data_IF_396282421675
#
_entry.id   IF_396282421675
#
_cell.length_a   1.000
_cell.length_b   1.000
_cell.length_c   1.000
_cell.angle_alpha   90.00
_cell.angle_beta   90.00
_cell.angle_gamma   90.00
#
_symmetry.space_group_name_H-M   'P 1'
#
loop_
_entity.id
_entity.type
_entity.pdbx_description
1 polymer ?
#
# COMPACT_ATOMS: atom_id res chain seq x y z
N UNK A 1 -13.96 5.50 38.29
CA UNK A 1 -13.58 3.92 37.94
C UNK A 1 -14.31 3.00 36.89
N UNK A 2 -13.95 2.70 35.64
CA UNK A 2 -14.36 1.93 34.61
C UNK A 2 -13.75 2.45 33.19
N UNK A 3 -12.95 1.37 32.86
CA UNK A 3 -12.27 0.88 31.93
C UNK A 3 -12.38 1.68 30.49
N UNK A 4 -11.08 2.00 30.13
CA UNK A 4 -10.90 2.45 29.07
C UNK A 4 -10.36 1.22 27.97
N UNK A 5 -11.22 0.72 26.51
CA UNK A 5 -10.80 -0.60 25.99
C UNK A 5 -9.95 -0.23 25.00
N UNK A 6 -8.94 -0.83 25.31
CA UNK A 6 -7.87 -0.43 24.11
C UNK A 6 -7.89 -1.09 22.93
N UNK A 7 -8.25 -0.10 22.13
CA UNK A 7 -8.44 -0.38 20.21
C UNK A 7 -7.47 0.11 19.76
N UNK A 8 -6.36 -0.64 18.63
CA UNK A 8 -5.25 -0.62 18.16
C UNK A 8 -5.73 0.66 17.33
N UNK A 9 -4.56 1.63 17.40
CA UNK A 9 -4.39 2.40 15.74
C UNK A 9 -4.44 1.98 14.29
N UNK A 10 -5.51 1.65 14.47
CA UNK A 10 -5.71 1.55 12.93
C UNK A 10 -6.69 2.37 11.72
N UNK A 11 -7.34 2.74 12.22
CA UNK A 11 -8.26 3.88 11.81
C UNK A 11 -7.98 5.57 12.08
N UNK A 12 -7.44 6.72 11.13
CA UNK A 12 -6.92 7.54 10.69
C UNK A 12 -7.83 8.59 9.84
N UNK A 13 -8.75 7.88 9.30
CA UNK A 13 -9.43 8.48 8.41
C UNK A 13 -10.86 8.26 8.88
N UNK A 14 -11.43 9.15 10.01
CA UNK A 14 -12.73 9.45 10.41
C UNK A 14 -12.77 10.89 10.78
N UNK A 15 -13.08 11.78 10.32
CA UNK A 15 -13.60 13.19 10.81
C UNK A 15 -14.85 14.40 9.60
N UNK A 16 -15.58 13.41 9.68
CA UNK A 16 -16.94 13.91 9.10
C UNK A 16 -18.41 13.99 10.07
N UNK A 17 -18.58 14.81 10.48
CA UNK A 17 -19.72 15.15 11.60
C UNK A 17 -20.78 16.41 10.60
N UNK A 18 -21.79 15.80 9.91
CA UNK A 18 -22.73 16.49 9.58
C UNK A 18 -24.18 15.80 10.11
N UNK A 19 -24.83 16.18 10.71
CA UNK A 19 -26.11 15.67 11.08
C UNK A 19 -26.92 16.02 10.07
N UNK A 20 -27.84 15.90 9.48
CA UNK A 20 -29.07 14.95 8.92
C UNK A 20 -29.15 14.09 7.59
N UNK A 21 -30.26 13.59 7.48
CA UNK A 21 -30.86 12.78 6.30
C UNK A 21 -30.40 11.44 6.09
N UNK A 22 -31.68 10.65 6.04
CA UNK A 22 -31.50 9.06 6.23
C UNK A 22 -31.88 8.10 4.85
N UNK A 23 -31.29 9.24 3.80
CA UNK A 23 -31.24 7.97 2.57
C UNK A 23 -30.57 7.81 1.79
N UNK A 24 -28.91 8.70 2.32
CA UNK A 24 -27.90 8.43 1.32
C UNK A 24 -27.38 7.48 1.93
N UNK A 25 -27.72 6.75 2.75
CA UNK A 25 -26.83 5.63 3.69
C UNK A 25 -26.03 4.37 3.09
N UNK A 26 -27.17 4.37 1.98
CA UNK A 26 -26.19 2.77 1.41
C UNK A 26 -24.89 2.90 0.30
N UNK A 27 -24.51 4.21 -0.04
CA UNK A 27 -23.65 5.10 -1.01
C UNK A 27 -22.82 5.04 -0.26
N UNK A 28 -22.92 6.27 1.08
CA UNK A 28 -22.02 6.98 1.56
C UNK A 28 -21.50 5.99 3.06
N UNK A 29 -22.50 5.12 3.70
CA UNK A 29 -21.70 4.11 4.33
C UNK A 29 -20.17 2.69 3.93
N UNK A 30 -20.62 2.67 2.30
CA UNK A 30 -19.45 2.10 2.07
C UNK A 30 -18.10 2.82 2.00
N UNK A 31 -18.82 4.10 1.08
CA UNK A 31 -17.23 5.25 0.95
C UNK A 31 -16.50 6.18 1.88
N UNK A 32 -17.52 6.52 3.51
CA UNK A 32 -16.96 7.33 4.28
C UNK A 32 -15.94 6.52 5.35
N UNK A 33 -15.92 5.40 5.03
CA UNK A 33 -14.61 4.46 5.92
C UNK A 33 -13.40 4.77 5.40
N UNK A 34 -12.74 5.89 4.48
CA UNK A 34 -11.15 6.09 3.68
C UNK A 34 -11.21 4.19 2.68
N UNK A 35 -12.01 3.27 2.43
CA UNK A 35 -12.26 2.38 1.72
C UNK A 35 -11.75 2.20 0.09
N UNK A 36 -11.21 2.86 -0.37
CA UNK A 36 -10.69 2.35 -1.56
C UNK A 36 -10.19 1.28 -1.56
N UNK A 37 -10.42 0.32 -1.52
CA UNK A 37 -9.95 -0.93 -1.36
C UNK A 37 -9.40 -1.40 -2.50
N UNK A 38 -7.85 -1.78 -2.46
CA UNK A 38 -6.90 -2.56 -3.30
C UNK A 38 -7.95 -3.52 -4.57
N UNK A 39 -9.27 -3.96 -4.13
CA UNK A 39 -9.86 -5.15 -4.84
C UNK A 39 -10.91 -4.62 -5.82
N UNK A 40 -11.40 -3.09 -6.04
CA UNK A 40 -12.14 -2.86 -7.01
C UNK A 40 -11.52 -3.08 -8.40
N UNK A 41 -12.14 -3.13 -9.60
CA UNK A 41 -11.94 -2.92 -10.89
C UNK A 41 -11.33 -1.67 -11.00
N UNK A 42 -10.26 -1.23 -11.93
CA UNK A 42 -9.34 -0.11 -12.24
C UNK A 42 -10.36 1.17 -12.76
N UNK A 43 -11.51 0.29 -13.64
CA UNK A 43 -12.43 1.62 -13.84
C UNK A 43 -13.48 1.98 -12.77
N UNK A 44 -13.74 0.83 -12.06
CA UNK A 44 -15.27 1.11 -11.10
C UNK A 44 -13.93 2.62 -10.28
N UNK A 45 -12.78 1.75 -9.76
CA UNK A 45 -12.22 2.88 -8.44
C UNK A 45 -12.11 4.44 -9.53
N UNK A 46 -11.66 4.21 -10.32
CA UNK A 46 -11.53 5.92 -11.12
C UNK A 46 -12.62 6.54 -11.37
N UNK A 47 -13.99 5.72 -11.45
CA UNK A 47 -15.72 6.07 -11.49
C UNK A 47 -15.75 6.39 -10.59
N UNK A 48 -15.80 5.68 -9.38
CA UNK A 48 -16.40 6.78 -7.76
C UNK A 48 -15.18 7.63 -7.58
N UNK A 49 -13.92 7.54 -7.45
CA UNK A 49 -13.20 8.71 -7.71
C UNK A 49 -13.55 9.73 -7.31
N UNK A 50 -13.92 9.90 -9.14
CA UNK A 50 -14.18 11.38 -10.06
C UNK A 50 -15.40 11.64 -9.41
N UNK A 51 -16.38 11.00 -9.18
CA UNK A 51 -17.45 10.90 -8.50
C UNK A 51 -17.37 11.55 -6.90
N UNK A 52 -16.24 11.25 -5.90
CA UNK A 52 -15.87 11.42 -5.29
C UNK A 52 -15.79 13.19 -5.18
N UNK A 53 -14.76 13.78 -6.13
CA UNK A 53 -14.43 14.86 -5.89
C UNK A 53 -15.89 16.04 -6.51
N UNK A 54 -16.53 15.41 -7.36
CA UNK A 54 -16.96 15.93 -8.03
C UNK A 54 -18.17 16.63 -6.83
N UNK A 55 -18.35 15.48 -5.92
CA UNK A 55 -19.69 15.66 -4.60
C UNK A 55 -19.01 16.59 -3.74
N UNK A 56 -17.46 16.77 -3.58
CA UNK A 56 -16.86 17.25 -2.91
C UNK A 56 -17.03 19.02 -3.44
N UNK A 57 -16.76 19.14 -4.61
CA UNK A 57 -16.99 20.65 -5.13
C UNK A 57 -18.80 20.73 -5.25
N UNK A 58 -19.73 19.85 -5.10
CA UNK A 58 -20.83 20.14 -5.35
C UNK A 58 -21.67 20.79 -3.42
N UNK A 59 -20.58 20.20 -2.39
CA UNK A 59 -20.81 20.23 -1.26
C UNK A 59 -20.69 22.29 -1.12
N UNK A 60 -20.03 22.99 -1.56
CA UNK A 60 -19.47 23.87 -1.18
C UNK A 60 -19.00 24.35 -0.05
N UNK A 61 -19.30 23.93 1.20
CA UNK A 61 -18.89 24.18 2.51
C UNK A 61 -17.35 23.06 2.71
N UNK A 62 -16.98 21.78 2.03
CA UNK A 62 -15.64 21.33 1.70
C UNK A 62 -14.61 22.39 1.49
N UNK A 63 -13.36 22.27 2.34
CA UNK A 63 -12.65 23.48 2.24
C UNK A 63 -11.04 22.97 1.82
N UNK A 64 -11.19 21.16 1.68
CA UNK A 64 -10.04 20.96 1.57
C UNK A 64 -10.35 19.66 1.45
N UNK A 65 -9.84 19.17 -0.29
CA UNK A 65 -9.82 17.81 -0.40
C UNK A 65 -8.61 17.06 -0.58
N UNK A 66 -8.11 15.77 0.02
CA UNK A 66 -7.05 15.14 0.05
C UNK A 66 -7.20 13.96 -0.51
N UNK A 67 -6.41 13.71 -1.65
CA UNK A 67 -6.36 12.61 -2.53
C UNK A 67 -5.26 11.57 -1.71
N UNK A 68 -5.73 10.35 -1.34
CA UNK A 68 -4.56 9.39 -1.62
C UNK A 68 -4.12 8.54 -2.42
N UNK A 69 -3.38 8.81 -2.95
CA UNK A 69 -2.57 8.65 -4.39
C UNK A 69 -1.83 7.12 -4.59
N UNK A 70 -1.23 7.17 -5.54
CA UNK A 70 -0.03 6.21 -6.00
C UNK A 70 0.62 6.54 -7.24
N UNK A 71 1.37 6.67 -7.26
CA UNK A 71 2.57 6.62 -8.73
C UNK A 71 1.57 6.45 -10.03
N UNK A 72 1.92 7.45 -10.98
CA UNK A 72 1.21 6.73 -12.15
C UNK A 72 2.43 5.89 -12.57
N UNK A 73 2.57 5.20 -12.56
CA UNK A 73 3.52 4.27 -12.95
C UNK A 73 3.51 4.04 -14.56
N UNK A 74 2.12 3.55 -15.27
CA UNK A 74 2.53 3.72 -16.51
C UNK A 74 2.75 5.38 -16.87
N UNK A 75 2.46 6.27 -16.99
CA UNK A 75 3.04 7.69 -17.26
C UNK A 75 4.19 7.86 -16.54
N UNK A 76 4.60 7.35 -16.00
CA UNK A 76 5.97 7.24 -15.45
C UNK A 76 6.93 6.57 -16.34
N UNK A 77 6.51 5.21 -17.05
CA UNK A 77 7.72 4.44 -17.60
C UNK A 77 7.20 4.48 -19.08
N UNK A 78 6.45 5.97 -19.52
CA UNK A 78 6.77 5.80 -20.78
C UNK A 78 5.71 4.89 -21.75
N UNK A 79 4.58 4.63 -20.89
CA UNK A 79 3.51 3.12 -20.81
C UNK A 79 3.80 2.09 -21.23
N UNK A 80 5.02 1.38 -20.83
CA UNK A 80 5.69 0.34 -20.80
C UNK A 80 4.89 -0.98 -19.97
N UNK A 81 3.83 -1.72 -20.97
CA UNK A 81 3.45 -3.06 -20.34
C UNK A 81 3.98 -3.76 -19.21
N UNK A 82 5.18 -3.65 -18.94
CA UNK A 82 5.77 -4.41 -18.14
C UNK A 82 5.50 -4.02 -16.98
N UNK A 83 5.39 -2.81 -16.73
CA UNK A 83 5.23 -1.99 -15.45
C UNK A 83 3.34 -1.92 -15.28
N UNK A 84 3.48 -1.83 -16.07
CA UNK A 84 1.74 -1.89 -16.09
C UNK A 84 0.52 -1.99 -14.63
N UNK A 85 0.63 -1.68 -13.45
CA UNK A 85 0.02 -1.85 -12.10
C UNK A 85 -1.39 -1.17 -12.43
N UNK A 86 -2.13 -1.98 -11.96
CA UNK A 86 -3.78 -1.39 -12.06
C UNK A 86 -4.00 -0.55 -11.08
N UNK A 87 -3.49 -0.72 -10.12
CA UNK A 87 -3.86 -0.75 -8.60
C UNK A 87 -3.11 0.74 -8.48
N UNK A 88 -1.79 0.85 -9.18
CA UNK A 88 -1.50 2.53 -8.85
C UNK A 88 -2.28 3.30 -9.97
N UNK A 89 -1.88 2.92 -11.81
CA UNK A 89 -2.54 3.78 -12.37
C UNK A 89 -3.80 4.07 -12.40
N UNK A 90 -4.43 2.98 -11.78
CA UNK A 90 -6.10 3.76 -11.58
C UNK A 90 -6.19 4.90 -10.60
N UNK A 91 -5.58 5.22 -9.39
CA UNK A 91 -5.11 6.43 -8.69
C UNK A 91 -4.63 7.00 -9.41
N UNK A 92 -3.09 7.24 -9.68
CA UNK A 92 -2.36 8.23 -11.04
C UNK A 92 -3.44 8.73 -11.92
N UNK A 93 -4.19 7.92 -13.06
CA UNK A 93 -5.56 8.89 -13.46
C UNK A 93 -6.11 9.65 -12.91
N UNK A 94 -6.56 9.33 -11.53
CA UNK A 94 -7.38 10.05 -11.10
C UNK A 94 -7.16 11.25 -10.52
N UNK A 95 -5.68 11.48 -9.87
CA UNK A 95 -4.50 12.63 -9.82
C UNK A 95 -4.79 13.20 -11.43
N UNK A 96 -3.98 12.82 -12.06
CA UNK A 96 -4.26 13.64 -13.26
C UNK A 96 -5.48 14.36 -13.52
N UNK A 97 -7.10 13.92 -13.10
CA UNK A 97 -7.96 14.70 -13.82
C UNK A 97 -8.01 15.53 -12.30
N UNK A 98 -7.91 15.28 -11.56
CA UNK A 98 -7.86 16.30 -10.47
C UNK A 98 -7.23 18.02 -10.65
N UNK A 99 -5.90 17.29 -11.25
CA UNK A 99 -4.85 18.39 -11.71
C UNK A 99 -5.26 19.37 -12.23
N UNK A 100 -6.69 18.70 -13.40
CA UNK A 100 -6.91 20.26 -14.09
C UNK A 100 -7.73 20.64 -13.71
N UNK A 101 -8.19 20.76 -12.13
CA UNK A 101 -9.26 21.42 -12.02
C UNK A 101 -8.91 22.28 -10.93
N UNK A 102 -9.70 23.12 -10.50
CA UNK A 102 -8.88 24.76 -10.00
C UNK A 102 -8.58 24.17 -8.21
N UNK A 103 -7.94 24.86 -7.56
CA UNK A 103 -7.53 25.05 -5.95
C UNK A 103 -7.98 25.78 -5.95
N UNK A 104 -8.82 26.66 -4.84
CA UNK A 104 -8.91 27.73 -4.59
C UNK A 104 -8.95 28.26 -2.86
N UNK A 105 -7.73 28.83 -2.71
CA UNK A 105 -7.50 29.04 -1.07
C UNK A 105 -8.68 29.36 -0.77
N UNK A 106 -9.91 30.59 -1.19
CA UNK A 106 -10.94 31.02 -0.56
C UNK A 106 -11.97 29.69 -0.53
N UNK A 107 -11.53 28.96 -1.51
CA UNK A 107 -13.21 27.91 -1.83
C UNK A 107 -12.63 26.73 -1.58
N UNK A 108 -12.62 25.71 -2.15
CA UNK A 108 -12.37 24.44 -2.10
C UNK A 108 -10.60 23.94 -2.47
N UNK A 109 -9.98 23.84 -1.94
CA UNK A 109 -8.08 23.24 -2.05
C UNK A 109 -8.40 21.76 -2.33
N UNK A 110 -7.63 21.20 -3.20
CA UNK A 110 -7.14 20.14 -3.20
C UNK A 110 -5.92 20.21 -3.21
N UNK A 111 -5.29 18.52 -2.46
CA UNK A 111 -4.28 18.24 -2.33
C UNK A 111 -3.96 16.56 -2.50
N UNK A 112 -2.98 16.07 -3.06
CA UNK A 112 -2.89 14.76 -3.08
C UNK A 112 -1.73 14.07 -1.71
N UNK A 113 -1.91 13.09 -1.49
CA UNK A 113 -0.49 12.62 -0.72
C UNK A 113 -0.08 10.73 -1.46
N UNK A 114 0.80 11.29 -2.38
CA UNK A 114 1.40 9.93 -3.14
C UNK A 114 2.32 8.80 -1.93
N UNK A 115 1.67 7.66 -2.00
CA UNK A 115 2.56 7.14 -0.51
C UNK A 115 3.21 5.53 -1.51
N UNK A 116 3.81 4.73 -0.78
CA UNK A 116 4.44 3.41 -1.07
C UNK A 116 3.65 2.15 -0.03
N UNK A 117 4.16 1.32 -0.34
CA UNK A 117 3.94 -0.23 0.59
C UNK A 117 4.10 0.12 2.03
N UNK A 118 2.91 -0.42 2.79
CA UNK A 118 3.44 -0.08 4.22
C UNK A 118 4.64 -1.20 4.50
N UNK A 119 5.13 -0.55 5.83
CA UNK A 119 6.12 -1.22 6.45
C UNK A 119 5.08 -2.86 6.67
N UNK A 120 4.63 -2.45 7.54
CA UNK A 120 3.50 -3.28 7.87
C UNK A 120 3.53 -4.44 7.14
N UNK A 121 3.50 -4.18 5.81
CA UNK A 121 3.59 -5.85 5.04
C UNK A 121 4.79 -6.82 5.38
N UNK A 122 5.62 -5.91 6.42
CA UNK A 122 6.66 -7.05 6.10
C UNK A 122 5.95 -8.01 7.43
N UNK A 123 5.08 -8.12 8.00
CA UNK A 123 4.31 -9.00 8.81
C UNK A 123 2.90 -9.71 7.76
N UNK A 124 3.32 -9.71 6.66
CA UNK A 124 2.22 -10.72 5.27
C UNK A 124 3.51 -11.53 4.37
N UNK A 125 2.63 -12.14 3.86
CA UNK A 125 3.21 -13.24 2.72
C UNK A 125 3.73 -12.40 1.52
N UNK A 126 3.63 -11.24 1.35
CA UNK A 126 3.72 -10.27 -0.03
C UNK A 126 5.36 -9.92 0.53
N UNK A 127 5.75 -9.58 1.46
CA UNK A 127 7.03 -9.35 2.17
C UNK A 127 7.84 -9.83 3.25
N UNK A 128 7.04 -10.46 3.64
CA UNK A 128 7.71 -11.10 5.50
C UNK A 128 8.43 -12.55 4.95
N UNK A 129 9.39 -12.50 5.82
CA UNK A 129 9.96 -13.89 5.51
C UNK A 129 9.47 -15.57 6.05
N UNK A 130 9.82 -15.86 5.03
CA UNK A 130 9.53 -17.98 5.26
C UNK A 130 10.42 -18.09 6.67
N UNK A 131 9.83 -19.04 7.50
CA UNK A 131 11.08 -19.80 8.64
C UNK A 131 10.95 -21.12 7.96
N UNK A 132 12.35 -21.60 7.99
CA UNK A 132 12.81 -22.81 7.77
C UNK A 132 13.18 -23.84 9.38
N UNK A 133 12.29 -24.05 9.64
CA UNK A 133 11.97 -24.66 11.40
C UNK A 133 13.37 -26.06 10.91
N UNK A 134 14.08 -26.44 9.72
CA UNK A 134 15.12 -27.54 9.97
C UNK A 134 16.45 -26.52 10.32
N UNK A 135 16.10 -25.46 9.98
CA UNK A 135 17.64 -24.79 10.28
C UNK A 135 17.75 -23.38 10.86
N UNK A 136 16.52 -23.31 11.68
CA UNK A 136 16.14 -22.24 12.40
C UNK A 136 16.32 -20.94 12.08
N UNK A 137 16.24 -20.70 10.25
CA UNK A 137 16.68 -19.47 10.01
C UNK A 137 14.99 -18.97 9.24
N UNK A 138 15.09 -17.92 9.10
CA UNK A 138 14.12 -17.01 8.15
C UNK A 138 14.79 -16.61 7.43
N UNK A 139 13.76 -16.82 5.92
CA UNK A 139 14.21 -16.35 4.60
C UNK A 139 13.61 -15.40 3.66
N UNK A 140 13.80 -14.28 3.91
CA UNK A 140 13.13 -13.32 3.03
C UNK A 140 13.41 -13.84 1.72
N UNK A 141 12.58 -14.27 0.98
CA UNK A 141 12.26 -14.64 -0.18
C UNK A 141 11.41 -13.42 -0.60
N UNK A 142 12.35 -12.83 -1.98
CA UNK A 142 11.31 -11.92 -3.12
C UNK A 142 12.04 -11.60 -4.27
N UNK A 143 11.06 -11.50 -5.22
CA UNK A 143 11.92 -10.82 -6.84
C UNK A 143 12.25 -9.66 -6.83
N UNK A 144 13.22 -9.11 -6.28
CA UNK A 144 13.63 -7.56 -5.95
C UNK A 144 14.89 -7.68 -6.90
N UNK A 145 15.87 -8.57 -6.22
CA UNK A 145 17.26 -8.29 -7.20
C UNK A 145 18.19 -7.45 -6.10
N UNK A 146 18.22 -5.71 -7.00
CA UNK A 146 18.92 -5.37 -6.30
C UNK A 146 18.31 -3.62 -5.89
N UNK A 147 16.89 -3.90 -6.61
CA UNK A 147 15.95 -3.06 -6.10
C UNK A 147 15.62 -2.93 -4.83
N UNK A 148 15.09 -1.53 -4.34
CA UNK A 148 14.57 -0.97 -2.96
C UNK A 148 12.84 -0.81 -3.18
N UNK A 149 12.47 -1.25 -1.58
CA UNK A 149 10.95 -0.54 -1.99
C UNK A 149 10.99 1.02 -0.63
N UNK A 150 10.56 2.01 -1.89
CA UNK A 150 9.87 3.29 -0.50
C UNK A 150 9.25 2.42 0.11
N UNK A 151 9.01 2.22 1.39
CA UNK A 151 8.37 1.89 2.33
C UNK A 151 7.60 2.83 2.85
N UNK A 152 6.47 3.16 3.86
CA UNK A 152 5.88 3.81 4.66
C UNK A 152 5.06 3.59 5.71
N UNK A 153 5.81 3.71 7.48
CA UNK A 153 5.16 3.67 8.33
C UNK A 153 3.42 3.83 8.34
N UNK A 154 2.58 3.07 8.79
CA UNK A 154 1.61 3.62 9.12
C UNK A 154 1.36 4.96 9.96
N UNK A 155 2.13 4.95 11.19
CA UNK A 155 2.31 6.13 12.04
C UNK A 155 2.69 7.54 10.96
N UNK A 156 3.93 7.34 9.85
CA UNK A 156 4.08 8.42 9.29
C UNK A 156 3.41 8.57 8.38
N UNK A 157 2.59 7.83 7.73
CA UNK A 157 1.49 7.82 6.54
C UNK A 157 0.48 8.94 7.46
N UNK A 158 0.06 8.77 8.31
CA UNK A 158 -0.93 9.28 9.47
C UNK A 158 -0.28 10.85 9.78
N UNK A 159 1.10 10.70 10.17
CA UNK A 159 1.94 12.30 10.12
C UNK A 159 1.27 13.56 8.84
N UNK A 160 1.46 12.61 8.04
CA UNK A 160 1.92 13.57 6.82
C UNK A 160 0.32 13.33 6.27
N UNK A 161 -0.46 13.01 6.47
CA UNK A 161 -2.08 13.00 6.18
C UNK A 161 -2.28 14.29 6.63
N UNK A 162 -2.29 14.13 8.41
CA UNK A 162 -2.21 15.65 8.93
C UNK A 162 -1.56 16.74 8.88
N UNK A 163 -0.34 16.52 8.32
CA UNK A 163 0.55 18.08 7.95
C UNK A 163 0.12 18.56 6.96
N UNK A 164 -0.69 17.62 5.87
CA UNK A 164 -1.01 18.70 4.60
C UNK A 164 -2.60 18.88 5.04
N UNK A 165 -3.24 18.57 5.88
CA UNK A 165 -5.03 19.81 6.48
C UNK A 165 -4.14 21.10 7.11
N UNK A 166 -3.33 20.26 7.96
CA UNK A 166 -2.40 21.65 8.87
C UNK A 166 -1.69 23.27 8.22
N UNK A 167 -1.51 22.53 7.12
CA UNK A 167 -0.93 23.56 5.84
C UNK A 167 -1.47 23.73 4.75
N UNK A 168 -2.85 23.81 4.98
CA UNK A 168 -3.76 24.05 3.40
C UNK A 168 -3.52 24.39 2.85
N UNK A 169 -3.25 25.94 2.42
CA UNK A 169 -2.61 26.91 1.65
C UNK A 169 -1.37 26.68 0.96
N UNK A 170 -0.29 26.23 1.54
CA UNK A 170 0.50 25.51 0.58
C UNK A 170 0.83 23.97 0.06
N UNK A 171 -0.48 23.63 0.55
CA UNK A 171 -0.26 22.48 -0.25
C UNK A 171 -1.74 21.91 -1.63
N UNK A 172 -2.07 23.82 -1.70
CA UNK A 172 -3.41 23.69 -2.29
C UNK A 172 -2.47 23.51 -4.21
N UNK A 173 -3.26 22.38 -4.78
CA UNK A 173 -2.97 21.76 -6.18
C UNK A 173 -1.60 21.58 -6.11
N UNK A 174 -1.43 20.43 -4.82
CA UNK A 174 -0.32 20.14 -5.17
C UNK A 174 -0.33 18.40 -4.50
N UNK A 175 0.85 17.84 -5.23
CA UNK A 175 0.86 16.17 -4.56
C UNK A 175 2.39 16.31 -3.75
N UNK A 176 1.60 15.39 -2.39
CA UNK A 176 2.93 15.12 -1.50
C UNK A 176 3.53 13.70 -1.60
N UNK A 177 4.30 13.62 -2.28
CA UNK A 177 5.00 12.17 -2.54
C UNK A 177 6.22 11.68 -1.00
N UNK A 178 5.64 10.45 -0.45
CA UNK A 178 6.15 10.17 0.73
C UNK A 178 6.84 9.12 1.07
N UNK A 179 7.56 8.65 1.74
CA UNK A 179 8.18 7.19 2.21
C UNK A 179 8.59 7.72 3.81
N UNK A 180 8.70 6.70 4.39
CA UNK A 180 9.28 6.28 5.64
C UNK A 180 11.06 6.28 4.92
N UNK A 181 11.34 4.98 4.48
CA UNK A 181 13.00 4.52 4.11
C UNK A 181 12.73 3.71 3.03
N UNK A 182 13.67 3.80 2.57
CA UNK A 182 14.21 3.49 1.44
C UNK A 182 14.76 1.51 1.18
N UNK A 183 13.84 0.42 1.29
CA UNK A 183 14.19 -0.45 2.28
C UNK A 183 14.93 -1.43 0.75
N UNK A 184 15.98 -1.43 0.82
CA UNK A 184 16.77 -2.96 0.38
C UNK A 184 16.82 -4.47 1.39
N UNK A 185 16.77 -5.32 0.86
CA UNK A 185 16.41 -6.60 1.53
C UNK A 185 17.47 -7.22 1.92
N UNK A 186 18.68 -6.50 1.44
CA UNK A 186 19.93 -7.41 2.15
C UNK A 186 20.09 -6.27 3.68
N UNK A 187 19.64 -5.09 3.66
CA UNK A 187 19.79 -3.96 4.44
C UNK A 187 18.67 -4.60 5.80
N UNK A 188 17.11 -4.65 4.99
CA UNK A 188 16.40 -5.34 5.48
C UNK A 188 16.97 -6.99 6.89
N UNK A 189 17.55 -7.55 5.96
CA UNK A 189 18.03 -8.81 6.95
C UNK A 189 18.85 -8.41 8.23
N UNK A 190 19.79 -7.45 7.49
CA UNK A 190 20.71 -7.12 8.98
C UNK A 190 19.81 -6.49 9.67
N UNK A 191 19.03 -5.61 9.69
CA UNK A 191 18.38 -4.71 10.52
C UNK A 191 17.91 -5.95 11.53
N UNK A 192 16.98 -7.22 10.43
CA UNK A 192 16.38 -8.39 11.13
C UNK A 192 16.99 -9.25 12.25
N UNK A 193 18.42 -9.36 11.75
CA UNK A 193 19.24 -9.99 12.37
C UNK A 193 19.49 -9.37 13.68
N UNK A 194 20.08 -8.02 13.88
CA UNK A 194 20.26 -7.07 14.74
C UNK A 194 19.48 -6.77 15.86
N UNK A 195 18.24 -6.62 15.49
CA UNK A 195 17.39 -6.43 16.31
C UNK A 195 16.76 -7.77 16.61
N UNK A 196 16.47 -8.91 16.72
CA UNK A 196 15.48 -10.13 16.69
C UNK A 196 16.71 -11.17 17.43
N UNK A 197 18.02 -11.33 16.98
CA UNK A 197 18.92 -11.97 17.22
C UNK A 197 18.87 -13.43 16.84
N UNK A 198 17.75 -13.26 15.61
CA UNK A 198 17.78 -14.58 14.88
C UNK A 198 18.02 -14.82 13.65
N UNK A 199 18.21 -16.18 13.51
CA UNK A 199 19.20 -16.40 11.96
C UNK A 199 18.13 -15.88 10.61
N UNK A 200 18.57 -15.32 9.51
CA UNK A 200 18.05 -14.57 8.42
C UNK A 200 18.54 -14.07 7.50
N UNK A 201 18.23 -14.91 6.29
CA UNK A 201 18.73 -14.72 5.20
C UNK A 201 17.70 -13.92 4.00
N UNK A 202 18.41 -13.27 3.27
CA UNK A 202 17.64 -12.76 1.91
C UNK A 202 17.77 -13.63 0.51
N UNK A 203 16.84 -14.17 -0.07
CA UNK A 203 17.37 -14.96 -1.67
C UNK A 203 16.43 -14.68 -2.71
N UNK A 204 16.99 -13.84 -3.23
CA UNK A 204 16.15 -13.59 -4.52
C UNK A 204 15.78 -14.65 -5.55
N UNK A 205 14.53 -14.85 -5.67
CA UNK A 205 13.57 -15.69 -6.16
C UNK A 205 13.07 -15.03 -7.99
N UNK A 206 12.94 -16.42 -8.95
CA UNK A 206 12.21 -16.13 -9.83
C UNK A 206 10.57 -15.84 -9.27
N UNK A 207 9.81 -15.22 -9.57
CA UNK A 207 8.51 -14.39 -9.26
C UNK A 207 7.58 -15.44 -9.54
N UNK A 208 7.86 -16.95 -10.57
CA UNK A 208 6.96 -18.14 -10.37
C UNK A 208 7.06 -18.90 -9.17
N UNK A 209 8.71 -18.72 -8.27
CA UNK A 209 8.36 -19.43 -6.90
C UNK A 209 8.03 -18.65 -5.98
N UNK A 210 8.08 -17.12 -6.09
CA UNK A 210 7.25 -16.22 -5.19
C UNK A 210 5.36 -16.47 -4.95
N UNK A 211 5.15 -16.73 -6.09
CA UNK A 211 3.99 -16.53 -6.53
C UNK A 211 3.49 -17.77 -6.11
N UNK A 212 4.18 -18.98 -6.17
CA UNK A 212 3.51 -20.22 -4.93
C UNK A 212 3.19 -20.21 -3.54
N UNK A 213 4.01 -19.04 -3.13
CA UNK A 213 3.42 -18.62 -1.22
C UNK A 213 2.33 -18.06 -1.37
N UNK A 214 1.54 -17.93 -2.67
CA UNK A 214 0.54 -17.41 -2.22
C UNK A 214 -0.67 -18.27 -2.63
N UNK A 215 -2.14 -18.06 -2.24
CA UNK A 215 -3.45 -19.20 -2.85
C UNK A 215 -4.04 -17.89 -4.12
N UNK A 216 -4.86 -18.64 -5.12
CA UNK A 216 -5.33 -17.70 -5.59
C UNK A 216 -4.84 -16.49 -6.86
N UNK A 217 -3.64 -16.84 -7.43
CA UNK A 217 -2.99 -15.82 -8.14
C UNK A 217 -3.23 -15.98 -9.74
N UNK A 218 -3.92 -16.93 -9.99
CA UNK A 218 -5.02 -17.12 -11.15
C UNK A 218 -5.88 -16.44 -11.27
N UNK A 219 -6.97 -15.73 -9.91
CA UNK A 219 -8.15 -15.45 -10.36
C UNK A 219 -7.53 -14.11 -10.65
N UNK A 220 -8.81 -13.34 -10.79
CA UNK A 220 -8.99 -11.86 -11.23
C UNK A 220 -8.74 -11.26 -9.92
N UNK A 221 -8.13 -9.88 -9.92
CA UNK A 221 -7.50 -9.31 -9.03
C UNK A 221 -9.22 -8.14 -8.41
N UNK A 222 -9.89 -7.96 -9.28
CA UNK A 222 -10.80 -7.33 -9.16
C UNK A 222 -11.92 -8.22 -8.61
N UNK A 223 -12.41 -8.02 -7.07
CA UNK A 223 -12.89 -9.06 -5.85
C UNK A 223 -14.72 -9.44 -7.06
N UNK A 224 -15.25 -8.56 -7.74
CA UNK A 224 -16.86 -8.66 -8.58
C UNK A 224 -16.42 -9.47 -9.79
N UNK A 225 -15.54 -10.06 -10.30
CA UNK A 225 -15.11 -10.99 -11.51
C UNK A 225 -14.02 -12.29 -10.48
N UNK A 226 -13.69 -12.59 -9.27
CA UNK A 226 -13.02 -13.57 -8.89
C UNK A 226 -13.60 -14.43 -9.28
N UNK A 227 -15.04 -15.27 -9.54
CA UNK A 227 -15.55 -16.15 -9.67
C UNK A 227 -15.71 -16.32 -11.05
N UNK A 228 -15.51 -15.36 -11.67
CA UNK A 228 -16.12 -15.13 -13.32
C UNK A 228 -14.45 -16.17 -14.28
N UNK A 229 -13.71 -16.69 -13.57
CA UNK A 229 -12.49 -16.69 -14.32
C UNK A 229 -11.71 -15.81 -14.62
N UNK A 230 -10.32 -16.53 -15.14
CA UNK A 230 -9.73 -15.13 -15.28
C UNK A 230 -9.40 -14.61 -16.76
N UNK A 231 -10.37 -15.06 -17.65
CA UNK A 231 -11.02 -14.73 -19.06
C UNK A 231 -11.34 -12.85 -19.26
N UNK A 232 -10.10 -12.42 -20.10
CA UNK A 232 -10.14 -10.43 -20.28
C UNK A 232 -9.95 -9.84 -18.76
N UNK A 233 -9.55 -10.43 -17.57
CA UNK A 233 -9.39 -9.21 -16.81
C UNK A 233 -8.02 -9.80 -15.79
N UNK A 234 -7.06 -9.14 -15.56
CA UNK A 234 -5.41 -8.94 -15.41
C UNK A 234 -5.94 -10.00 -13.51
N UNK A 235 -5.11 -11.02 -13.60
CA UNK A 235 -4.79 -11.48 -12.30
C UNK A 235 -4.28 -11.03 -11.42
N UNK A 236 -3.95 -11.43 -9.83
CA UNK A 236 -3.77 -11.31 -8.77
C UNK A 236 -1.96 -11.42 -9.16
N UNK A 237 -1.63 -12.33 -9.79
CA UNK A 237 -0.56 -12.51 -9.85
C UNK A 237 -0.09 -11.41 -11.27
N UNK A 238 -0.22 -11.40 -12.37
CA UNK A 238 0.24 -11.05 -13.34
C UNK A 238 0.34 -9.21 -12.69
N UNK A 239 -0.70 -8.72 -12.22
CA UNK A 239 -0.55 -7.61 -11.23
C UNK A 239 0.60 -7.39 -10.65
N UNK A 240 0.50 -8.67 -9.60
CA UNK A 240 2.24 -7.86 -8.57
C UNK A 240 3.49 -8.82 -9.55
N UNK A 241 3.48 -9.46 -10.48
CA UNK A 241 4.60 -9.82 -11.20
C UNK A 241 4.86 -8.42 -11.81
N UNK A 242 4.04 -7.43 -12.03
CA UNK A 242 4.52 -6.29 -12.92
C UNK A 242 4.74 -5.30 -11.89
N UNK A 243 4.29 -5.27 -10.50
CA UNK A 243 4.37 -4.79 -9.47
C UNK A 243 5.98 -4.86 -8.65
N UNK A 244 6.25 -5.99 -8.68
CA UNK A 244 7.94 -6.35 -8.24
C UNK A 244 8.87 -5.75 -9.21
N UNK A 245 8.56 -6.01 -10.49
CA UNK A 245 9.48 -4.87 -11.99
C UNK A 245 9.48 -3.32 -11.45
N UNK A 246 8.55 -2.91 -10.52
CA UNK A 246 8.61 -1.38 -10.19
C UNK A 246 9.73 -1.39 -9.37
N UNK A 247 9.65 -2.27 -8.52
CA UNK A 247 10.87 -1.90 -7.36
C UNK A 247 12.15 -2.43 -7.43
N UNK A 248 12.25 -3.75 -8.39
CA UNK A 248 13.33 -4.39 -8.86
C UNK A 248 14.08 -3.28 -9.83
N UNK A 249 13.37 -2.62 -10.61
CA UNK A 249 14.19 -1.67 -11.51
C UNK A 249 14.36 0.04 -10.73
N UNK A 250 13.81 -0.13 -9.79
CA UNK A 250 13.54 1.33 -9.05
C UNK A 250 13.35 2.74 -9.83
N UNK A 251 11.79 2.16 -10.37
CA UNK A 251 10.67 2.98 -10.90
C UNK A 251 10.69 4.27 -9.76
N UNK A 252 10.27 3.87 -8.36
CA UNK A 252 9.22 4.81 -8.17
C UNK A 252 10.95 5.67 -7.36
N UNK A 253 11.34 6.92 -7.53
CA UNK A 253 11.59 7.47 -6.57
C UNK A 253 11.20 8.78 -5.67
N UNK A 254 11.81 8.77 -4.67
CA UNK A 254 11.51 9.74 -3.42
C UNK A 254 12.64 10.68 -3.16
N UNK A 255 12.25 11.85 -2.78
CA UNK A 255 13.44 12.82 -2.05
C UNK A 255 13.35 12.79 -0.60
N UNK A 256 14.02 11.74 0.28
CA UNK A 256 14.37 11.85 1.43
C UNK A 256 14.67 12.63 2.21
N UNK A 257 15.03 13.61 1.72
CA UNK A 257 15.88 14.82 2.62
C UNK A 257 14.93 16.16 2.52
N UNK A 258 14.21 15.90 1.14
CA UNK A 258 13.06 16.95 1.23
C UNK A 258 11.85 16.52 2.40
N UNK A 259 11.38 14.93 2.37
CA UNK A 259 10.54 14.58 3.54
C UNK A 259 10.89 14.66 4.75
N UNK A 260 12.35 14.50 5.01
CA UNK A 260 12.53 15.28 6.16
C UNK A 260 12.94 16.08 6.72
N UNK A 261 12.78 16.92 6.05
CA UNK A 261 12.78 18.55 6.37
C UNK A 261 11.25 18.78 6.92
N UNK A 262 9.93 17.75 6.45
CA UNK A 262 8.88 17.96 6.93
C UNK A 262 8.53 17.21 8.08
N UNK A 263 9.43 15.89 8.17
CA UNK A 263 9.52 15.18 9.33
C UNK A 263 10.28 14.51 9.75
N UNK A 264 11.33 15.92 10.35
CA UNK A 264 12.52 15.37 11.42
C UNK A 264 12.74 14.14 12.06
N UNK A 265 11.27 13.13 12.44
CA UNK A 265 11.33 12.22 13.15
C UNK A 265 11.28 10.65 12.14
N UNK A 266 10.95 10.69 10.79
CA UNK A 266 11.05 9.61 10.13
C UNK A 266 11.61 8.38 10.09
N UNK A 267 10.56 7.41 10.63
CA UNK A 267 11.10 5.92 10.66
C UNK A 267 11.91 5.47 10.13
N UNK A 268 12.87 4.81 9.75
CA UNK A 268 13.56 3.81 9.31
C UNK A 268 12.99 2.57 9.87
N UNK A 269 13.29 1.58 8.60
CA UNK A 269 12.35 0.34 8.48
C UNK A 269 13.25 -0.36 10.16
N UNK A 270 14.36 -0.24 10.95
CA UNK A 270 15.06 -0.78 12.29
C UNK A 270 13.96 0.37 13.24
N UNK A 271 13.71 1.55 13.71
CA UNK A 271 12.89 2.10 14.13
C UNK A 271 11.46 1.42 14.02
N UNK A 272 11.01 1.57 13.01
CA UNK A 272 9.27 0.44 13.23
C UNK A 272 9.39 -0.85 13.52
N UNK A 273 10.81 -1.80 13.48
CA UNK A 273 10.43 -2.94 14.11
C UNK A 273 10.84 -3.27 15.10
N UNK A 274 11.63 -2.06 15.89
CA UNK A 274 11.52 -1.95 17.48
C UNK A 274 10.41 -1.17 18.31
N UNK A 275 9.78 -0.42 17.18
CA UNK A 275 8.04 0.59 17.48
C UNK A 275 6.89 -0.52 18.24
N UNK A 276 7.43 -1.68 16.91
CA UNK A 276 5.97 -2.68 16.93
C UNK A 276 6.47 -4.45 17.21
N UNK A 277 7.47 -4.17 17.69
CA UNK A 277 8.07 -5.34 18.69
C UNK A 277 7.97 -6.35 17.38
N UNK A 278 8.46 -6.32 16.17
CA UNK A 278 8.80 -7.35 15.02
C UNK A 278 8.99 -8.72 15.49
N UNK A 279 8.25 -9.49 15.39
CA UNK A 279 8.60 -11.19 15.35
C UNK A 279 9.01 -11.73 14.63
N UNK A 280 8.50 -11.04 12.86
CA UNK A 280 8.14 -11.84 11.43
C UNK A 280 7.21 -12.75 12.06
N UNK A 281 5.93 -12.80 12.65
CA UNK A 281 4.68 -13.18 12.63
C UNK A 281 3.93 -12.80 11.74
N UNK A 282 3.13 -13.25 10.75
CA UNK A 282 2.22 -12.97 9.58
C UNK A 282 0.98 -12.29 10.53
N UNK A 283 0.44 -11.15 10.31
CA UNK A 283 -1.08 -10.61 10.47
C UNK A 283 -1.80 -10.20 9.23
N UNK A 284 -2.87 -10.30 9.53
CA UNK A 284 -4.20 -10.18 8.79
C UNK A 284 -3.93 -8.43 8.42
N UNK A 285 -3.32 -7.93 7.54
CA UNK A 285 -3.50 -6.66 6.98
C UNK A 285 -4.65 -5.93 6.34
N UNK A 286 -5.18 -6.73 5.53
CA UNK A 286 -6.10 -6.24 4.29
C UNK A 286 -7.11 -7.35 4.89
N UNK A 287 -8.03 -5.79 4.59
CA UNK A 287 -9.52 -6.62 4.84
C UNK A 287 -10.23 -8.18 3.52
N UNK A 288 -9.71 -7.69 2.63
CA UNK A 288 -9.59 -8.67 1.69
C UNK A 288 -9.08 -10.22 2.21
N UNK A 289 -8.38 -9.92 2.87
CA UNK A 289 -7.81 -11.97 3.15
C UNK A 289 -8.49 -12.13 4.51
N UNK A 290 -9.00 -10.95 5.27
CA UNK A 290 -10.23 -11.18 6.00
C UNK A 290 -11.34 -12.43 5.15
N UNK A 291 -12.20 -11.72 4.13
CA UNK A 291 -12.78 -12.13 3.63
C UNK A 291 -12.23 -13.48 2.39
N UNK A 292 -11.05 -13.78 2.84
CA UNK A 292 -10.80 -14.88 2.02
C UNK A 292 -10.39 -14.90 0.65
N UNK A 293 -10.54 -13.42 0.13
CA UNK A 293 -10.06 -13.32 -1.36
C UNK A 293 -8.78 -12.60 -1.73
N UNK A 294 -8.21 -12.41 -2.54
CA UNK A 294 -7.24 -12.19 -3.15
C UNK A 294 -6.12 -13.32 -2.77
N UNK A 295 -4.79 -12.65 -3.51
CA UNK A 295 -3.12 -13.67 -2.72
C UNK A 295 -3.45 -13.32 -1.07
N UNK A 296 -3.74 -14.71 -0.40
CA UNK A 296 -3.34 -15.50 1.02
C UNK A 296 -2.25 -16.08 1.19
N UNK A 297 -1.95 -16.40 2.11
CA UNK A 297 -0.60 -17.68 2.46
C UNK A 297 -0.93 -18.78 2.20
N UNK A 298 -0.18 -19.16 0.84
CA UNK A 298 0.14 -20.59 0.86
C UNK A 298 0.78 -21.34 1.34
N UNK A 299 0.47 -21.49 2.79
CA UNK A 299 1.00 -22.52 3.59
C UNK A 299 1.34 -24.48 3.18
N UNK A 300 0.52 -24.29 2.44
CA UNK A 300 0.37 -25.49 1.76
C UNK A 300 2.04 -26.33 0.83
N UNK A 301 2.16 -24.56 0.21
CA UNK A 301 3.73 -24.64 -0.78
C UNK A 301 4.84 -24.65 0.18
N UNK A 302 5.05 -24.17 1.12
CA UNK A 302 5.80 -23.60 2.33
C UNK A 302 6.98 -24.50 2.11
N UNK A 303 6.84 -26.14 2.35
CA UNK A 303 7.47 -27.01 2.26
C UNK A 303 8.24 -27.53 1.36
N UNK A 304 7.38 -27.08 -0.19
CA UNK A 304 8.03 -27.30 -1.68
C UNK A 304 9.08 -26.29 -1.66
N UNK A 305 8.54 -25.12 -1.49
CA UNK A 305 9.22 -23.67 -1.74
C UNK A 305 10.06 -23.97 -1.28
N UNK A 306 10.35 -23.75 0.41
CA UNK A 306 11.34 -24.48 1.17
C UNK A 306 12.98 -25.25 0.70
N UNK A 307 11.99 -26.61 -0.16
CA UNK A 307 13.16 -27.34 -0.13
C UNK A 307 13.86 -27.00 -1.85
N UNK A 308 13.47 -25.94 -2.38
CA UNK A 308 13.71 -25.10 -3.79
C UNK A 308 14.72 -24.22 -3.07
N UNK A 309 14.17 -23.32 -1.65
CA UNK A 309 15.07 -22.01 -1.29
C UNK A 309 16.63 -22.92 -1.05
N UNK A 310 16.43 -24.17 -0.30
CA UNK A 310 17.64 -24.64 -0.16
C UNK A 310 18.83 -25.21 -1.25
N UNK A 311 18.65 -25.56 -2.80
CA UNK A 311 19.20 -25.22 -3.55
C UNK A 311 19.76 -23.76 -4.57
N UNK A 312 19.32 -23.30 -4.36
CA UNK A 312 19.91 -21.96 -4.31
C UNK A 312 20.60 -21.19 -3.43
#
# INVERSE_FOLDING_TARGET
MNKMSKKGAGDIFEYFRCNRWGKARDISQGLANGKTRVSKGANEKIFAALRIFELAKQTGTLKHFVWSNLDYISKITGYNPKYKVEHYDSKGRVLEFIKGQPSEINGMVWSSLTTGPYMEMLSSPVFGPLHDSKTDTYIFAAPIGQGHVPMISLKDLGYFARYIFDHREAFSARDLEVTSDLVAWDKLVETFIKFTGKRAKFVDIPIEIWLQLLKNTDRPRANKFYDSGSSGHTTWGENFTKWWNIYHDDIIKRDLEAIKKIHPALRSVEAWMVETNYDASYKVLMKNNEEGKGGTFNADAVPGVLAQLRKL
#
